data_IF_906151791317
#
_entry.id   IF_906151791317
#
_cell.length_a   1.000
_cell.length_b   1.000
_cell.length_c   1.000
_cell.angle_alpha   90.00
_cell.angle_beta   90.00
_cell.angle_gamma   90.00
#
_symmetry.space_group_name_H-M   'P 1'
#
loop_
_entity.id
_entity.type
_entity.pdbx_description
1 polymer ?
#
# COMPACT_ATOMS: atom_id res chain seq x y z
N UNK A 1 20.27 -18.33 -0.69
CA UNK A 1 20.53 -17.46 -1.55
C UNK A 1 20.42 -16.11 -1.83
N UNK A 2 21.12 -15.09 -1.69
CA UNK A 2 21.42 -13.97 -1.37
C UNK A 2 19.92 -13.12 -1.68
N UNK A 3 19.35 -12.46 -1.08
CA UNK A 3 18.02 -11.18 -1.42
C UNK A 3 18.70 -10.32 -2.19
N UNK A 4 17.57 -10.43 -3.43
CA UNK A 4 18.39 -9.46 -4.53
C UNK A 4 17.66 -8.16 -4.05
N UNK A 5 18.93 -6.86 -3.81
CA UNK A 5 18.32 -5.81 -3.80
C UNK A 5 18.43 -4.85 -5.03
N UNK A 6 17.15 -3.81 -5.43
CA UNK A 6 16.84 -2.96 -6.65
C UNK A 6 16.79 -1.71 -6.00
N UNK A 7 17.27 -0.91 -6.57
CA UNK A 7 16.96 0.54 -5.76
C UNK A 7 16.44 1.01 -7.37
N UNK A 8 15.17 2.11 -6.91
CA UNK A 8 14.44 2.53 -7.90
C UNK A 8 13.68 3.82 -7.59
N UNK A 9 13.46 4.97 -8.53
CA UNK A 9 13.98 6.31 -8.15
C UNK A 9 12.05 7.00 -8.60
N UNK A 10 11.60 5.84 -9.58
CA UNK A 10 10.27 6.05 -9.86
C UNK A 10 9.24 5.33 -10.40
N UNK A 11 8.19 5.41 -10.92
CA UNK A 11 6.63 4.27 -11.10
C UNK A 11 7.18 3.79 -12.10
N UNK A 12 8.01 4.07 -12.98
CA UNK A 12 8.13 3.55 -14.44
C UNK A 12 9.82 2.29 -13.81
N UNK A 13 10.84 3.03 -13.19
CA UNK A 13 11.64 1.77 -12.56
C UNK A 13 10.83 0.55 -11.65
N UNK A 14 10.37 1.07 -10.81
CA UNK A 14 9.00 0.37 -9.66
C UNK A 14 8.63 -0.85 -11.04
N UNK A 15 7.69 0.01 -11.62
CA UNK A 15 6.91 -1.05 -12.32
C UNK A 15 7.73 -2.41 -13.51
N UNK A 16 8.66 -2.01 -13.74
CA UNK A 16 9.89 -2.52 -14.17
C UNK A 16 10.36 -3.71 -13.24
N UNK A 17 10.93 -3.66 -12.06
CA UNK A 17 11.06 -4.50 -11.31
C UNK A 17 10.17 -4.93 -10.74
N UNK A 18 8.84 -4.65 -10.32
CA UNK A 18 7.92 -6.04 -9.93
C UNK A 18 8.02 -6.91 -11.08
N UNK A 19 7.97 -6.08 -12.47
CA UNK A 19 7.05 -7.41 -13.14
C UNK A 19 8.49 -8.32 -13.71
N UNK A 20 9.82 -7.90 -13.18
CA UNK A 20 10.88 -8.47 -13.11
C UNK A 20 11.16 -10.11 -11.79
N UNK A 21 10.50 -9.23 -11.11
CA UNK A 21 10.70 -10.04 -9.58
C UNK A 21 10.06 -11.32 -9.86
N UNK A 22 11.06 -12.20 -9.24
CA UNK A 22 10.35 -14.05 -9.14
C UNK A 22 10.01 -14.22 -7.52
N UNK A 23 10.32 -13.60 -6.50
CA UNK A 23 10.30 -13.73 -4.96
C UNK A 23 11.39 -13.71 -4.22
N UNK A 24 11.34 -13.01 -3.10
CA UNK A 24 12.38 -12.86 -1.78
C UNK A 24 12.90 -11.34 -2.32
N UNK A 25 12.95 -11.15 -3.18
CA UNK A 25 13.48 -9.24 -3.61
C UNK A 25 13.43 -8.70 -2.46
N UNK A 26 13.86 -7.31 -2.11
CA UNK A 26 13.59 -6.35 -1.95
C UNK A 26 13.70 -5.19 -2.72
N UNK A 27 12.66 -3.84 -3.13
CA UNK A 27 12.95 -3.06 -3.82
C UNK A 27 12.79 -1.79 -3.09
N UNK A 28 14.57 -1.12 -3.30
CA UNK A 28 14.62 0.35 -2.35
C UNK A 28 13.71 1.23 -3.22
N UNK A 29 12.81 2.24 -2.76
CA UNK A 29 12.46 3.00 -2.92
C UNK A 29 12.88 4.88 -2.94
N UNK A 30 13.41 5.34 -3.57
CA UNK A 30 14.15 6.82 -3.49
C UNK A 30 12.99 7.58 -2.71
N UNK A 31 12.70 7.95 -1.59
CA UNK A 31 12.54 9.53 -0.98
C UNK A 31 12.38 10.56 -2.11
N UNK A 32 11.77 11.67 -1.79
CA UNK A 32 11.92 12.33 -2.46
C UNK A 32 10.55 13.17 -3.19
N UNK A 33 10.85 13.97 -4.25
CA UNK A 33 9.35 14.59 -4.88
C UNK A 33 8.20 14.00 -5.81
N UNK A 34 8.47 12.89 -6.37
CA UNK A 34 7.45 12.05 -6.90
C UNK A 34 6.96 10.93 -6.28
N UNK A 35 5.58 10.65 -6.25
CA UNK A 35 4.81 10.04 -5.84
C UNK A 35 5.00 8.53 -6.67
N UNK A 36 4.87 7.63 -6.25
CA UNK A 36 4.91 6.10 -6.97
C UNK A 36 3.40 5.79 -6.53
N UNK A 37 3.13 5.06 -8.20
CA UNK A 37 1.48 4.62 -8.47
C UNK A 37 1.89 3.37 -8.66
N UNK A 38 1.19 2.04 -7.96
CA UNK A 38 1.21 0.92 -8.16
C UNK A 38 0.00 0.56 -8.79
N UNK A 39 -0.17 -0.16 -9.80
CA UNK A 39 -1.24 -1.21 -10.10
C UNK A 39 -1.04 -2.54 -10.83
N UNK A 40 -1.27 -3.64 -9.80
CA UNK A 40 -0.84 -5.40 -9.64
C UNK A 40 -2.08 -5.73 -10.56
N UNK A 41 -1.82 -6.55 -11.62
CA UNK A 41 -2.87 -7.59 -11.88
C UNK A 41 -2.81 -9.14 -12.85
N UNK A 42 -3.01 -10.28 -11.50
CA UNK A 42 -2.92 -10.99 -12.03
C UNK A 42 -1.28 -11.22 -11.80
N UNK A 43 -0.33 -11.25 -10.56
CA UNK A 43 0.66 -11.43 -10.04
C UNK A 43 0.84 -11.93 -8.87
N UNK A 44 2.12 -13.26 -8.88
CA UNK A 44 2.21 -13.68 -8.15
C UNK A 44 3.62 -14.23 -8.18
N UNK A 45 4.74 -13.60 -7.11
CA UNK A 45 5.76 -14.68 -6.49
C UNK A 45 5.70 -15.25 -6.02
N UNK A 46 6.82 -16.15 -6.00
CA UNK A 46 7.18 -17.16 -5.28
C UNK A 46 7.68 -17.37 -3.83
N UNK A 47 8.10 -15.95 -3.29
CA UNK A 47 8.04 -15.80 -2.13
C UNK A 47 7.85 -14.22 -1.97
N UNK A 48 7.93 -13.82 -0.91
CA UNK A 48 7.71 -12.03 -0.62
C UNK A 48 7.82 -11.05 -1.31
N UNK A 49 7.82 -10.40 -2.41
CA UNK A 49 8.55 -9.13 -2.58
C UNK A 49 8.68 -7.97 -1.88
N UNK A 50 9.73 -7.33 -1.35
CA UNK A 50 9.29 -6.61 -0.21
C UNK A 50 9.42 -4.77 -0.70
N UNK A 51 8.52 -3.75 -1.19
CA UNK A 51 8.30 -2.84 -1.49
C UNK A 51 8.82 -1.38 -0.16
N UNK A 52 10.15 -1.04 -0.13
CA UNK A 52 10.34 -0.40 1.09
C UNK A 52 10.73 1.03 1.32
N UNK A 53 11.30 1.68 1.57
CA UNK A 53 11.49 3.08 1.30
C UNK A 53 13.19 2.78 1.60
N UNK A 54 14.17 3.84 0.51
CA UNK A 54 15.42 3.47 0.67
C UNK A 54 16.00 3.96 1.95
N UNK A 55 15.54 5.39 2.39
CA UNK A 55 15.77 6.16 3.92
C UNK A 55 14.45 6.13 4.37
N UNK A 56 14.96 6.40 5.80
CA UNK A 56 13.74 6.26 6.96
C UNK A 56 13.46 7.34 7.05
N UNK A 57 14.56 8.57 6.86
CA UNK A 57 14.42 9.93 7.39
C UNK A 57 13.35 10.78 5.97
N UNK A 58 13.54 10.17 4.91
CA UNK A 58 12.88 10.40 3.76
C UNK A 58 11.99 9.41 2.65
N UNK A 59 11.07 9.18 3.35
CA UNK A 59 9.97 7.94 3.30
C UNK A 59 9.76 7.94 1.68
N UNK A 60 9.40 6.92 1.02
CA UNK A 60 9.15 7.04 -0.09
C UNK A 60 7.23 7.03 -0.89
N UNK A 61 6.81 7.99 -1.23
CA UNK A 61 5.04 8.54 -0.88
C UNK A 61 4.88 7.56 -2.53
N UNK A 62 3.46 6.87 -1.82
CA UNK A 62 2.46 6.37 -3.04
C UNK A 62 1.27 7.25 -2.76
N UNK A 63 1.18 7.46 -4.22
CA UNK A 63 -0.26 7.54 -4.19
C UNK A 63 -1.38 6.97 -4.37
N UNK A 64 -0.91 5.95 -4.97
CA UNK A 64 -1.75 4.60 -4.42
C UNK A 64 -1.37 3.52 -4.55
N UNK A 65 -1.78 2.73 -4.25
CA UNK A 65 -1.28 0.98 -4.17
C UNK A 65 -2.76 -0.07 -4.47
N UNK A 66 -3.19 -0.09 -5.95
CA UNK A 66 -4.13 -1.45 -6.17
C UNK A 66 -3.71 -2.45 -6.60
N UNK A 67 -4.04 -3.81 -6.03
CA UNK A 67 -3.71 -4.85 -6.25
C UNK A 67 -4.71 -5.96 -6.35
N UNK A 68 -5.02 -6.71 -7.70
CA UNK A 68 -6.11 -8.04 -7.69
C UNK A 68 -4.94 -9.15 -8.62
N UNK A 69 -5.94 -10.01 -7.88
CA UNK A 69 -5.40 -11.20 -7.87
C UNK A 69 -3.74 -11.27 -7.38
N UNK A 70 -3.03 -10.78 -6.62
CA UNK A 70 -2.12 -10.42 -6.42
C UNK A 70 -1.36 -11.51 -5.27
N UNK A 71 -0.06 -11.94 -5.06
CA UNK A 71 0.22 -13.22 -4.41
C UNK A 71 1.86 -12.56 -4.18
N UNK A 72 1.77 -12.60 -2.35
CA UNK A 72 3.31 -12.49 -1.78
C UNK A 72 4.00 -11.35 -2.21
N UNK A 73 3.22 -10.37 -1.71
CA UNK A 73 3.74 -8.49 -1.50
C UNK A 73 3.71 -8.13 -0.32
N UNK A 74 4.74 -7.37 0.11
CA UNK A 74 4.74 -6.89 1.33
C UNK A 74 5.31 -5.31 1.01
N UNK A 75 5.04 -4.35 1.43
CA UNK A 75 4.62 -2.91 1.43
C UNK A 75 5.42 -2.64 2.74
N UNK A 76 6.40 -1.98 3.21
CA UNK A 76 7.23 -1.74 4.31
C UNK A 76 8.14 -0.53 4.63
N UNK A 77 7.20 0.34 5.23
CA UNK A 77 8.07 1.87 6.01
C UNK A 77 7.75 3.07 4.86
N UNK A 78 6.69 2.52 4.43
CA UNK A 78 6.61 4.00 2.63
C UNK A 78 5.46 4.75 3.93
N UNK A 79 5.16 5.91 2.95
CA UNK A 79 4.29 6.69 3.07
C UNK A 79 2.90 6.69 2.39
N UNK A 80 1.72 6.55 3.02
CA UNK A 80 0.92 7.08 1.58
C UNK A 80 -0.06 8.28 2.01
N UNK A 81 0.10 9.32 0.66
CA UNK A 81 -0.32 10.18 0.98
C UNK A 81 -1.40 11.25 0.47
N UNK A 82 -2.37 11.41 0.61
CA UNK A 82 -3.75 11.74 -0.37
C UNK A 82 -3.96 13.18 0.07
N UNK A 83 -3.60 14.13 0.95
CA UNK A 83 -3.47 15.48 1.01
C UNK A 83 -3.81 16.23 0.02
N UNK A 84 -4.85 17.13 -0.48
CA UNK A 84 -4.97 18.24 -1.35
C UNK A 84 -5.13 17.04 -2.66
N UNK A 85 -5.52 16.32 -2.80
CA UNK A 85 -5.56 15.14 -4.25
C UNK A 85 -6.83 15.41 -5.04
N UNK A 86 -6.32 15.25 -6.34
CA UNK A 86 -8.08 15.50 -6.42
C UNK A 86 -8.42 14.72 -7.44
N UNK A 87 -8.79 13.70 -6.98
CA UNK A 87 -9.21 12.18 -6.62
C UNK A 87 -10.90 12.03 -6.76
N UNK A 88 -11.57 10.73 -7.18
CA UNK A 88 -12.59 10.38 -6.85
C UNK A 88 -13.18 9.82 -5.41
N UNK A 89 -14.41 10.24 -5.09
CA UNK A 89 -14.89 10.17 -3.53
C UNK A 89 -14.78 8.48 -3.15
N UNK A 90 -14.64 7.43 -4.24
CA UNK A 90 -14.53 6.05 -4.31
C UNK A 90 -13.17 5.69 -3.99
N UNK A 91 -11.95 6.62 -4.38
CA UNK A 91 -10.77 6.19 -4.13
C UNK A 91 -10.24 5.61 -3.17
N UNK A 92 -9.32 4.57 -3.07
CA UNK A 92 -8.99 4.40 -1.67
C UNK A 92 -7.31 4.15 -2.25
N UNK A 93 -6.65 4.28 -0.95
CA UNK A 93 -5.06 4.64 -1.30
C UNK A 93 -4.41 2.80 -1.72
N UNK A 94 -4.83 1.96 0.00
CA UNK A 94 -4.87 0.88 -0.58
C UNK A 94 -5.83 0.26 -0.94
N UNK A 95 -5.54 -0.31 -2.23
CA UNK A 95 -7.09 -1.61 -2.27
C UNK A 95 -6.56 -2.97 -2.94
N UNK A 96 -6.87 -3.81 -2.19
CA UNK A 96 -6.29 -5.34 -2.02
C UNK A 96 -7.55 -6.08 -2.32
N UNK A 97 -7.46 -6.76 -3.75
CA UNK A 97 -8.74 -7.82 -4.01
C UNK A 97 -8.70 -8.39 -4.51
N UNK A 98 -9.23 -10.11 -4.09
CA UNK A 98 -8.91 -11.57 -4.93
C UNK A 98 -7.64 -11.72 -4.28
N UNK A 99 -6.54 -11.35 -3.35
CA UNK A 99 -5.41 -11.58 -3.19
C UNK A 99 -4.48 -12.42 -2.07
N UNK A 100 -3.05 -12.81 -2.35
CA UNK A 100 -3.41 -13.58 -1.11
C UNK A 100 -1.82 -13.46 -0.65
N UNK A 101 -1.34 -13.32 0.88
CA UNK A 101 -0.34 -12.92 1.54
C UNK A 101 0.71 -11.52 1.06
N UNK A 102 -0.33 -10.92 1.59
CA UNK A 102 -0.24 -9.51 1.39
C UNK A 102 -0.43 -8.67 2.89
N UNK A 103 1.00 -7.76 2.64
CA UNK A 103 1.47 -6.81 3.90
C UNK A 103 1.32 -5.76 3.78
N UNK A 104 1.33 -4.86 4.93
CA UNK A 104 1.61 -3.26 4.92
C UNK A 104 2.04 -3.08 6.41
N UNK A 105 3.22 -2.48 6.42
CA UNK A 105 3.68 -2.48 7.43
C UNK A 105 4.65 -1.43 8.00
N UNK A 106 4.72 -1.01 8.83
CA UNK A 106 5.10 0.27 9.55
C UNK A 106 5.14 1.53 8.50
N UNK A 107 3.81 1.66 8.11
CA UNK A 107 3.85 2.42 7.16
C UNK A 107 2.85 3.33 8.10
N UNK A 108 3.17 4.71 7.27
CA UNK A 108 2.41 5.72 7.72
C UNK A 108 1.48 6.44 6.40
N UNK A 109 -0.43 6.58 6.32
CA UNK A 109 -1.25 7.01 5.92
C UNK A 109 -2.00 8.28 6.51
N UNK A 110 -2.05 9.23 5.47
CA UNK A 110 -2.83 10.63 5.71
C UNK A 110 -3.33 11.32 4.65
N UNK A 111 -4.87 11.06 5.25
CA UNK A 111 -6.13 11.23 4.52
C UNK A 111 -6.29 12.83 4.53
N UNK A 112 -7.09 13.85 3.71
CA UNK A 112 -7.08 14.63 3.23
C UNK A 112 -8.96 15.26 3.64
N UNK A 113 -9.33 14.57 4.63
CA UNK A 113 -10.75 14.77 5.69
C UNK A 113 -10.91 15.21 6.60
N UNK A 114 -11.81 16.42 6.07
CA UNK A 114 -11.86 17.65 6.94
C UNK A 114 -12.85 17.31 8.03
N UNK A 115 -13.81 16.63 7.64
CA UNK A 115 -15.25 16.07 8.20
C UNK A 115 -15.62 15.02 8.20
N UNK A 116 -15.99 14.60 9.26
CA UNK A 116 -16.57 12.90 9.46
C UNK A 116 -17.68 12.65 9.90
N UNK A 117 -18.34 11.48 9.25
CA UNK A 117 -19.52 10.76 9.86
C UNK A 117 -21.10 11.92 9.59
N UNK A 118 -20.58 12.87 8.36
CA UNK A 118 -22.08 13.56 7.96
C UNK A 118 -22.47 13.13 6.88
N UNK A 119 -21.69 11.49 5.88
CA UNK A 119 -22.13 11.57 4.53
C UNK A 119 -21.66 12.11 3.60
N UNK A 120 -20.92 13.32 3.43
CA UNK A 120 -20.74 14.23 2.52
C UNK A 120 -18.64 14.03 2.58
N UNK A 121 -18.47 12.93 2.65
CA UNK A 121 -17.26 13.31 2.37
C UNK A 121 -16.55 13.15 1.06
N UNK A 122 -16.10 14.47 0.69
CA UNK A 122 -15.43 14.65 -0.50
C UNK A 122 -14.05 14.21 -1.05
N UNK A 123 -13.32 13.76 -0.17
CA UNK A 123 -12.02 13.21 -0.70
C UNK A 123 -11.64 12.37 1.00
N UNK A 124 -10.19 11.30 0.03
CA UNK A 124 -10.36 10.16 0.89
C UNK A 124 -10.82 9.64 2.08
N UNK A 125 -11.90 8.86 1.48
CA UNK A 125 -12.96 8.04 1.74
C UNK A 125 -12.57 6.58 2.38
N UNK A 126 -11.35 5.89 2.21
CA UNK A 126 -11.01 4.61 2.75
C UNK A 126 -9.31 5.02 2.61
N UNK A 127 -8.72 4.68 3.68
CA UNK A 127 -7.61 4.84 3.36
C UNK A 127 -6.80 3.06 3.10
N UNK A 128 -7.66 2.23 3.72
CA UNK A 128 -7.69 0.29 3.51
C UNK A 128 -9.12 -0.35 2.98
N UNK A 129 -8.25 -0.76 1.88
CA UNK A 129 -10.15 -1.60 1.56
C UNK A 129 -9.18 -3.23 0.97
N UNK A 130 -10.03 -3.99 1.71
CA UNK A 130 -9.40 -5.80 1.36
C UNK A 130 -10.60 -6.28 1.18
N UNK A 131 -10.87 -7.03 0.03
CA UNK A 131 -11.73 -7.31 -0.83
C UNK A 131 -11.25 -8.92 -1.04
N UNK A 132 -12.26 -10.26 -0.51
CA UNK A 132 -11.72 -11.31 -1.34
C UNK A 132 -10.22 -12.29 -0.39
N UNK A 133 -9.49 -11.57 0.39
CA UNK A 133 -8.47 -11.50 0.25
C UNK A 133 -7.71 -12.92 1.51
N UNK A 134 -6.83 -13.43 1.45
CA UNK A 134 -6.65 -14.76 2.22
C UNK A 134 -5.40 -14.26 2.36
N UNK A 135 -5.14 -13.88 3.87
CA UNK A 135 -3.98 -13.54 4.87
C UNK A 135 -3.32 -12.24 4.45
N UNK A 136 -4.22 -11.40 4.96
CA UNK A 136 -3.56 -9.81 4.58
C UNK A 136 -3.48 -9.49 5.85
N UNK A 137 -1.76 -8.75 6.41
CA UNK A 137 -1.35 -8.25 7.67
C UNK A 137 -1.28 -6.62 7.49
N UNK A 138 -1.82 -6.21 8.19
CA UNK A 138 -1.78 -4.79 8.44
C UNK A 138 -1.47 -4.36 10.00
N UNK A 139 0.08 -3.80 9.92
CA UNK A 139 0.74 -3.96 11.76
C UNK A 139 1.50 -2.51 11.42
N UNK A 140 1.62 -2.01 12.73
CA UNK A 140 2.54 -1.03 12.71
C UNK A 140 2.48 0.03 12.14
N UNK A 141 1.02 0.52 11.42
CA UNK A 141 0.62 1.71 10.65
C UNK A 141 0.35 2.81 11.66
N UNK A 142 0.17 3.77 11.46
CA UNK A 142 -0.21 5.24 10.90
C UNK A 142 -1.34 5.22 10.29
N UNK A 143 -2.50 5.92 10.76
CA UNK A 143 -3.80 6.28 10.12
C UNK A 143 -4.41 7.31 10.16
N UNK A 144 -4.17 8.68 9.42
CA UNK A 144 -5.34 9.24 10.00
C UNK A 144 -6.25 10.22 8.92
N UNK A 145 -6.84 10.97 9.36
CA UNK A 145 -7.51 12.01 8.61
C UNK A 145 -8.37 11.15 6.85
N UNK A 146 -8.86 10.15 7.26
CA UNK A 146 -9.61 9.27 6.25
C UNK A 146 -10.92 8.99 6.44
N UNK A 147 -12.21 9.01 6.15
CA UNK A 147 -13.52 9.04 6.50
C UNK A 147 -13.41 7.13 6.91
N UNK A 148 -12.96 6.02 6.73
CA UNK A 148 -12.69 5.18 6.78
C UNK A 148 -11.33 4.87 6.73
N UNK A 149 -10.90 4.23 8.04
CA UNK A 149 -9.39 3.84 8.34
C UNK A 149 -9.08 2.26 7.45
N UNK A 150 -10.09 0.90 7.59
CA UNK A 150 -9.69 -0.05 7.16
C UNK A 150 -11.18 -0.61 7.07
N UNK A 151 -11.64 -1.38 5.75
CA UNK A 151 -12.62 -1.61 5.56
C UNK A 151 -12.54 -3.53 4.70
N UNK A 152 -13.11 -4.23 5.31
CA UNK A 152 -12.25 -5.83 5.22
C UNK A 152 -13.77 -6.41 4.52
N UNK A 153 -14.17 -6.96 3.34
CA UNK A 153 -15.34 -7.64 2.79
C UNK A 153 -15.35 -9.45 2.51
N UNK A 154 -15.14 -10.20 2.89
CA UNK A 154 -15.09 -12.02 2.96
C UNK A 154 -13.59 -11.77 2.22
N UNK A 155 -13.18 -12.00 3.66
CA UNK A 155 -11.46 -12.16 3.88
C UNK A 155 -11.19 -12.92 4.56
N UNK A 156 -10.23 -13.81 4.23
CA UNK A 156 -9.83 -14.69 5.61
C UNK A 156 -8.53 -14.52 6.34
N UNK A 157 -8.26 -14.96 7.19
CA UNK A 157 -6.71 -14.74 7.84
C UNK A 157 -6.01 -13.45 8.15
N UNK A 158 -6.77 -12.60 8.04
CA UNK A 158 -6.78 -10.81 8.59
C UNK A 158 -6.12 -10.86 9.64
N UNK A 159 -4.73 -10.02 9.55
CA UNK A 159 -4.54 -9.72 10.92
C UNK A 159 -3.80 -8.14 10.91
N UNK A 160 -5.25 -7.47 11.83
CA UNK A 160 -4.67 -5.85 11.88
C UNK A 160 -4.32 -5.60 13.62
N UNK A 161 -2.96 -5.46 13.54
CA UNK A 161 -1.84 -5.12 14.86
C UNK A 161 -1.62 -4.07 15.04
N UNK A 162 -1.20 -3.19 16.06
CA UNK A 162 -0.61 -2.30 17.05
C UNK A 162 -0.31 -1.14 16.10
N UNK A 163 -1.73 -0.45 15.13
CA UNK A 163 -1.93 0.00 14.31
C UNK A 163 -2.54 0.99 15.37
N UNK A 164 -1.86 2.46 14.96
CA UNK A 164 -3.01 3.78 15.10
C UNK A 164 -3.52 4.11 14.16
N UNK A 165 -5.39 4.59 14.36
CA UNK A 165 -6.29 4.40 13.81
C UNK A 165 -6.90 5.63 14.41
#
# INVERSE_FOLDING_TARGET
MSAQSITVSNSIELATALRTAKGGETIYLKGGSENYTVSLNNTSYTSAVTLKSADGADKAVFESLKLANVSNLTVDGVEFNSVGATRPTWMTDVFVENSKNIAVLNSVMTGGATQFNDGTVTVASNAVRIKGTDGFTFTNNEVSHYNFGIQVTGSDRVSIQNNDL
#
